data_IF_977417277382
#
_entry.id   IF_977417277382
#
_cell.length_a   1.000
_cell.length_b   1.000
_cell.length_c   1.000
_cell.angle_alpha   90.00
_cell.angle_beta   90.00
_cell.angle_gamma   90.00
#
_symmetry.space_group_name_H-M   'P 1'
#
loop_
_entity.id
_entity.type
_entity.pdbx_description
1 polymer ?
#
# COMPACT_ATOMS: atom_id res chain seq x y z
N UNK A 1 50.40 -40.42 32.98
CA UNK A 1 49.75 -39.66 31.49
C UNK A 1 48.19 -39.91 31.47
N UNK A 2 47.42 -38.96 30.86
CA UNK A 2 45.56 -39.31 30.70
C UNK A 2 45.20 -38.60 31.16
N UNK A 3 45.75 -37.20 31.53
CA UNK A 3 45.04 -35.88 31.86
C UNK A 3 44.57 -34.91 30.10
N UNK A 4 45.58 -35.37 29.27
CA UNK A 4 45.80 -34.93 27.87
C UNK A 4 44.74 -34.44 27.06
N UNK A 5 43.76 -35.60 26.83
CA UNK A 5 42.73 -36.32 26.26
C UNK A 5 41.54 -35.58 26.00
N UNK A 6 41.08 -35.34 26.84
CA UNK A 6 40.24 -34.77 27.13
C UNK A 6 40.13 -33.21 26.71
N UNK A 7 40.63 -32.60 26.75
CA UNK A 7 40.42 -30.91 26.14
C UNK A 7 40.70 -30.71 24.45
N UNK A 8 41.52 -32.06 23.80
CA UNK A 8 41.32 -31.65 22.40
C UNK A 8 39.91 -32.31 21.78
N UNK A 9 39.07 -33.12 22.32
CA UNK A 9 38.02 -33.38 22.09
C UNK A 9 37.01 -32.30 22.18
N UNK A 10 36.86 -31.34 23.55
CA UNK A 10 36.17 -30.29 23.32
C UNK A 10 36.14 -29.56 22.21
N UNK A 11 37.38 -29.26 22.16
CA UNK A 11 37.84 -28.33 21.28
C UNK A 11 37.60 -28.19 19.48
N UNK A 12 37.43 -29.88 18.93
CA UNK A 12 36.38 -29.63 17.74
C UNK A 12 35.31 -30.11 17.63
N UNK A 13 34.55 -29.91 18.92
CA UNK A 13 33.12 -29.65 18.63
C UNK A 13 32.29 -27.80 19.11
N UNK A 14 33.57 -27.18 19.22
CA UNK A 14 32.96 -26.20 19.83
C UNK A 14 33.16 -25.17 18.48
N UNK A 15 34.55 -25.28 18.13
CA UNK A 15 35.05 -24.48 16.50
C UNK A 15 33.66 -24.56 15.58
N UNK A 16 33.10 -25.91 15.14
CA UNK A 16 32.35 -26.16 14.16
C UNK A 16 30.99 -25.57 14.27
N UNK A 17 30.60 -25.93 15.70
CA UNK A 17 29.38 -25.21 16.15
C UNK A 17 29.13 -23.40 15.96
N UNK A 18 30.33 -23.00 16.27
CA UNK A 18 30.40 -21.45 16.44
C UNK A 18 30.30 -20.92 15.02
N UNK A 19 31.26 -21.57 14.08
CA UNK A 19 31.13 -21.36 12.72
C UNK A 19 30.00 -21.88 11.75
N UNK A 20 28.96 -22.99 12.11
CA UNK A 20 27.58 -22.90 12.07
C UNK A 20 26.63 -21.91 12.68
N UNK A 21 26.14 -21.13 13.76
CA UNK A 21 25.74 -20.48 14.49
C UNK A 21 26.75 -18.86 13.11
N UNK A 22 27.97 -18.99 13.29
CA UNK A 22 28.09 -17.73 12.29
C UNK A 22 27.69 -17.36 10.86
N UNK A 23 27.72 -18.30 10.62
CA UNK A 23 27.26 -18.85 8.55
C UNK A 23 26.04 -18.43 8.93
N UNK A 24 24.76 -19.23 9.86
CA UNK A 24 23.65 -18.78 10.26
C UNK A 24 23.16 -17.65 10.22
N UNK A 25 24.07 -17.17 11.12
CA UNK A 25 23.68 -15.42 11.62
C UNK A 25 24.33 -14.81 9.99
N UNK A 26 24.89 -14.99 9.33
CA UNK A 26 25.21 -14.01 7.82
C UNK A 26 24.92 -14.22 6.86
N UNK A 27 24.02 -15.93 6.52
CA UNK A 27 23.06 -16.01 6.26
C UNK A 27 21.91 -15.15 6.55
N UNK A 28 21.24 -15.17 7.61
CA UNK A 28 20.12 -14.57 8.24
C UNK A 28 20.09 -12.94 8.07
N UNK A 29 21.19 -12.60 7.93
CA UNK A 29 21.32 -10.95 7.90
C UNK A 29 21.68 -10.28 6.16
N UNK A 30 22.33 -11.82 5.35
CA UNK A 30 22.38 -11.28 4.17
C UNK A 30 21.20 -11.44 3.25
N UNK A 31 21.02 -11.28 1.96
CA UNK A 31 19.90 -10.71 1.46
C UNK A 31 19.35 -12.31 1.21
N UNK A 32 20.24 -13.42 1.23
CA UNK A 32 19.68 -14.38 1.10
C UNK A 32 18.46 -14.72 2.09
N UNK A 33 18.65 -14.27 3.38
CA UNK A 33 17.84 -14.32 4.38
C UNK A 33 16.70 -13.89 4.42
N UNK A 34 16.51 -13.16 3.42
CA UNK A 34 15.26 -12.27 3.06
C UNK A 34 14.75 -13.52 2.27
N UNK A 35 15.25 -13.74 1.74
CA UNK A 35 14.77 -14.70 0.02
C UNK A 35 14.59 -16.02 0.81
N UNK A 36 14.81 -16.70 1.96
CA UNK A 36 14.62 -17.94 2.63
C UNK A 36 13.41 -17.72 3.49
N UNK A 37 12.99 -15.87 4.09
CA UNK A 37 11.93 -15.52 5.02
C UNK A 37 10.83 -16.08 3.97
N UNK A 38 10.92 -15.45 2.42
CA UNK A 38 9.81 -15.41 1.55
C UNK A 38 9.68 -16.53 0.86
N UNK A 39 10.77 -17.80 0.93
CA UNK A 39 10.03 -19.38 0.97
C UNK A 39 9.46 -19.83 1.84
N UNK A 40 9.61 -19.61 3.36
CA UNK A 40 9.21 -20.05 4.27
C UNK A 40 7.02 -19.52 4.36
N UNK A 41 7.07 -18.65 4.01
CA UNK A 41 6.12 -17.63 3.98
C UNK A 41 4.87 -18.68 2.99
N UNK A 42 3.47 -18.83 3.16
CA UNK A 42 2.80 -19.72 2.36
C UNK A 42 2.67 -18.83 0.62
N UNK A 43 1.30 -19.15 0.53
CA UNK A 43 0.61 -18.89 -0.83
C UNK A 43 0.33 -17.13 -0.22
N UNK A 44 0.76 -16.00 -1.05
CA UNK A 44 1.20 -14.73 -1.11
C UNK A 44 -0.14 -14.33 -1.83
N UNK A 45 -1.37 -13.70 -1.56
CA UNK A 45 -2.33 -13.52 -2.33
C UNK A 45 -2.30 -12.07 -2.82
N UNK A 46 -2.69 -11.56 -3.70
CA UNK A 46 -2.17 -10.33 -4.07
C UNK A 46 -3.31 -9.14 -3.14
N UNK A 47 -3.03 -8.05 -2.99
CA UNK A 47 -3.63 -7.18 -2.31
C UNK A 47 -5.59 -6.83 -2.95
N UNK A 48 -6.49 -6.72 -2.03
CA UNK A 48 -7.32 -6.20 -2.74
C UNK A 48 -7.95 -4.56 -2.56
N UNK A 49 -8.41 -4.67 -2.79
CA UNK A 49 -9.02 -2.78 -3.29
C UNK A 49 -10.81 -2.55 -3.12
N UNK A 50 -11.34 -2.05 -2.31
CA UNK A 50 -12.38 -1.52 -2.13
C UNK A 50 -12.25 -0.29 -2.14
N UNK A 51 -13.80 0.05 -2.80
CA UNK A 51 -13.88 1.63 -2.37
C UNK A 51 -15.34 1.75 -2.68
N UNK A 52 -15.94 2.32 -2.00
CA UNK A 52 -17.21 2.86 -1.86
C UNK A 52 -17.25 4.28 -1.96
N UNK A 53 -18.38 4.88 -3.04
CA UNK A 53 -18.74 6.08 -2.50
C UNK A 53 -20.70 6.03 -2.54
N UNK A 54 -21.02 6.82 -1.73
CA UNK A 54 -22.63 6.88 -1.95
C UNK A 54 -23.13 8.45 -2.11
N UNK A 55 -23.54 8.88 -2.90
CA UNK A 55 -23.72 10.81 -3.30
C UNK A 55 -25.27 10.34 -2.43
N UNK A 56 -25.28 11.12 -0.68
CA UNK A 56 -26.65 11.75 -0.45
C UNK A 56 -27.17 12.56 -1.67
N UNK A 57 -27.63 12.66 -2.34
CA UNK A 57 -28.41 13.74 -2.92
C UNK A 57 -27.60 14.47 -4.43
N UNK A 58 -28.20 15.60 -4.19
CA UNK A 58 -27.14 16.64 -5.30
C UNK A 58 -25.79 16.81 -4.41
N UNK A 59 -24.82 16.26 -4.55
CA UNK A 59 -23.55 16.75 -3.98
C UNK A 59 -22.36 17.24 -4.93
N UNK A 60 -21.85 18.56 -4.22
CA UNK A 60 -20.77 19.38 -4.72
C UNK A 60 -19.37 18.65 -5.21
N UNK A 61 -18.60 18.67 -5.76
CA UNK A 61 -17.19 18.04 -5.73
C UNK A 61 -16.87 18.14 -4.12
N UNK A 62 -16.95 19.72 -3.45
CA UNK A 62 -16.32 20.39 -2.69
C UNK A 62 -16.42 19.05 -1.18
N UNK A 63 -17.71 18.80 -1.43
CA UNK A 63 -18.68 17.85 -0.15
C UNK A 63 -18.70 16.57 -0.84
N UNK A 64 -17.96 15.94 -1.75
CA UNK A 64 -18.06 14.60 -2.32
C UNK A 64 -16.89 14.02 -1.17
N UNK A 65 -17.29 12.59 -0.76
CA UNK A 65 -15.86 12.18 -0.60
C UNK A 65 -16.59 10.39 -0.36
N UNK A 66 -15.28 9.97 -0.45
CA UNK A 66 -15.34 8.75 -1.15
C UNK A 66 -14.86 7.91 0.11
N UNK A 67 -14.40 6.62 0.63
CA UNK A 67 -13.70 5.77 1.28
C UNK A 67 -13.11 4.55 0.76
N UNK A 68 -11.69 4.21 0.95
CA UNK A 68 -10.98 3.19 0.24
C UNK A 68 -10.60 2.70 1.69
N UNK A 69 -10.81 0.92 1.11
CA UNK A 69 -10.29 -0.28 2.12
C UNK A 69 -9.11 -1.37 1.15
N UNK A 70 -8.37 -1.26 2.17
CA UNK A 70 -7.21 -2.02 1.25
C UNK A 70 -6.81 -3.32 2.15
N UNK A 71 -6.89 -4.37 1.80
CA UNK A 71 -6.56 -5.70 2.88
C UNK A 71 -5.41 -6.63 1.97
N UNK A 72 -4.64 -6.82 3.04
CA UNK A 72 -3.95 -7.89 2.01
C UNK A 72 -3.06 -9.22 3.56
N UNK A 73 -2.64 -10.11 3.25
CA UNK A 73 -2.77 -11.46 3.96
C UNK A 73 -1.26 -11.22 4.89
N UNK A 74 -0.89 -10.82 3.96
CA UNK A 74 0.60 -10.76 4.73
C UNK A 74 1.30 -8.85 5.46
N UNK A 75 1.39 -8.28 4.41
CA UNK A 75 1.98 -6.88 4.37
C UNK A 75 1.25 -5.67 3.27
N UNK A 76 0.82 -4.63 3.17
CA UNK A 76 0.45 -3.86 2.68
C UNK A 76 2.06 -2.59 2.28
N UNK A 77 2.21 -3.11 0.94
CA UNK A 77 3.62 -1.60 0.88
C UNK A 77 2.67 -0.36 0.75
N UNK A 78 2.62 0.38 1.77
CA UNK A 78 1.56 1.78 1.67
C UNK A 78 2.71 2.97 0.81
N UNK A 79 3.83 2.95 0.76
CA UNK A 79 4.38 3.88 -0.45
C UNK A 79 4.24 3.51 -2.26
N UNK A 80 3.54 2.54 -2.12
CA UNK A 80 3.26 2.28 -3.46
C UNK A 80 1.14 2.66 -3.63
N UNK A 81 1.30 2.64 -2.53
CA UNK A 81 -0.55 3.38 -3.06
C UNK A 81 -0.61 4.93 -3.49
N UNK A 82 -1.35 4.66 -4.61
CA UNK A 82 -2.12 5.69 -5.49
C UNK A 82 -3.19 5.95 -5.76
N UNK A 83 -3.66 7.17 -5.10
CA UNK A 83 -5.42 7.57 -6.25
C UNK A 83 -5.23 8.45 -7.39
N UNK A 84 -5.56 8.37 -8.40
CA UNK A 84 -5.18 9.15 -9.35
C UNK A 84 -7.08 9.63 -10.11
N UNK A 85 -6.43 10.62 -10.77
CA UNK A 85 -7.73 10.81 -11.80
C UNK A 85 -7.29 10.77 -12.73
N UNK A 86 -7.84 9.85 -13.50
CA UNK A 86 -7.43 9.44 -15.01
C UNK A 86 -7.80 10.53 -15.99
N UNK A 87 -8.72 11.47 -16.32
CA UNK A 87 -8.95 12.32 -17.17
C UNK A 87 -7.76 13.33 -17.17
N UNK A 88 -7.35 13.84 -15.68
CA UNK A 88 -6.56 14.79 -15.62
C UNK A 88 -5.59 14.84 -14.95
N UNK A 89 -5.10 13.46 -15.05
CA UNK A 89 -3.59 12.88 -14.60
C UNK A 89 -3.19 13.25 -13.17
N UNK A 90 -4.10 13.34 -12.11
CA UNK A 90 -4.39 14.02 -11.08
C UNK A 90 -4.32 13.32 -9.82
N UNK A 91 -3.43 13.54 -8.93
CA UNK A 91 -2.75 12.40 -7.69
C UNK A 91 -3.91 12.78 -7.07
N UNK A 92 -5.07 12.28 -6.44
CA UNK A 92 -5.49 12.80 -5.11
C UNK A 92 -5.58 12.33 -3.77
N UNK A 93 -4.76 11.49 -3.67
CA UNK A 93 -3.60 10.74 -2.53
C UNK A 93 -2.96 10.01 -2.28
N UNK A 94 -1.71 10.25 -2.03
CA UNK A 94 -0.34 9.70 -1.66
C UNK A 94 -0.38 8.36 -0.78
N UNK A 95 0.77 7.87 -1.09
CA UNK A 95 0.98 7.18 0.54
C UNK A 95 1.04 7.56 1.63
N UNK A 96 0.99 6.92 2.40
CA UNK A 96 1.82 7.43 3.99
C UNK A 96 2.87 6.48 4.54
N UNK A 97 4.12 6.98 4.13
CA UNK A 97 5.36 6.11 4.59
C UNK A 97 5.59 5.49 5.72
N UNK A 98 4.55 6.22 6.70
CA UNK A 98 4.83 5.99 8.19
C UNK A 98 4.29 4.70 8.57
N UNK A 99 3.18 3.84 7.74
CA UNK A 99 2.16 2.90 8.01
C UNK A 99 2.71 1.62 7.69
N UNK A 100 2.75 0.58 8.41
CA UNK A 100 2.80 -0.60 8.40
C UNK A 100 1.62 -1.33 8.63
N UNK A 101 1.36 -2.21 8.11
CA UNK A 101 -0.18 -3.18 8.56
C UNK A 101 -0.47 -4.26 7.18
N UNK A 102 -2.11 -4.81 7.48
CA UNK A 102 -2.67 -5.34 6.65
C UNK A 102 -3.92 -4.88 6.10
N UNK A 103 -4.47 -4.01 6.82
CA UNK A 103 -5.58 -3.41 6.81
C UNK A 103 -5.16 -1.77 7.03
N UNK A 104 -6.49 -1.08 5.77
CA UNK A 104 -5.92 0.22 5.71
C UNK A 104 -7.21 0.99 5.43
N UNK A 105 -8.03 1.97 5.84
CA UNK A 105 -8.99 2.43 6.06
C UNK A 105 -8.57 3.96 5.45
N UNK A 106 -8.97 4.47 4.65
CA UNK A 106 -8.96 6.10 4.99
C UNK A 106 -10.31 7.07 3.38
N UNK A 107 -10.23 8.05 4.04
CA UNK A 107 -11.00 9.11 3.33
C UNK A 107 -10.72 9.30 2.33
N UNK A 108 -11.50 9.51 1.46
CA UNK A 108 -10.64 10.64 0.22
C UNK A 108 -11.86 11.67 -0.34
N UNK A 109 -10.99 13.22 -0.09
CA UNK A 109 -11.98 14.28 -0.17
C UNK A 109 -11.73 14.21 -1.72
N UNK A 110 -13.02 14.93 -2.65
CA UNK A 110 -12.75 15.52 -3.90
C UNK A 110 -12.84 16.88 -3.99
N UNK A 111 -12.85 17.60 -2.88
CA UNK A 111 -12.65 19.00 -3.32
C UNK A 111 -11.77 19.61 -3.89
N UNK A 112 -10.53 19.32 -4.03
CA UNK A 112 -9.15 19.37 -4.92
C UNK A 112 -9.55 19.09 -6.15
N UNK A 113 -10.74 18.88 -6.80
CA UNK A 113 -11.52 18.85 -8.01
C UNK A 113 -12.18 19.74 -8.52
N UNK A 114 -12.85 20.04 -7.21
CA UNK A 114 -13.94 21.90 -7.16
C UNK A 114 -13.04 22.77 -8.71
N UNK A 115 -14.12 23.06 -9.61
CA UNK A 115 -13.92 24.04 -10.66
C UNK A 115 -13.14 23.89 -11.42
N UNK A 116 -12.67 22.62 -12.06
CA UNK A 116 -12.50 21.81 -12.77
C UNK A 116 -13.05 21.31 -13.71
N UNK A 117 -12.88 22.34 -15.12
CA UNK A 117 -13.85 22.49 -16.48
C UNK A 117 -14.02 20.87 -17.10
N UNK A 118 -12.74 19.95 -16.87
CA UNK A 118 -12.68 18.80 -17.84
C UNK A 118 -13.33 17.90 -16.99
N UNK A 119 -13.79 17.74 -15.90
CA UNK A 119 -14.17 17.28 -14.77
C UNK A 119 -15.74 17.67 -15.09
N UNK A 120 -15.95 18.57 -14.97
CA UNK A 120 -17.58 19.03 -15.17
C UNK A 120 -18.16 19.22 -16.69
N UNK A 121 -17.37 19.36 -17.26
CA UNK A 121 -17.85 19.17 -18.75
C UNK A 121 -18.32 17.88 -19.03
N UNK A 122 -17.42 16.68 -18.50
CA UNK A 122 -17.95 15.46 -18.30
C UNK A 122 -18.60 14.77 -17.89
N UNK A 123 -18.73 14.93 -16.71
CA UNK A 123 -20.29 14.96 -16.04
C UNK A 123 -19.88 13.38 -15.10
N UNK A 124 -18.52 13.04 -15.40
CA UNK A 124 -17.94 11.94 -14.79
C UNK A 124 -16.65 11.68 -14.72
N UNK A 125 -15.76 11.16 -14.23
CA UNK A 125 -14.47 11.19 -13.65
C UNK A 125 -14.36 9.60 -13.37
N UNK A 126 -12.84 9.02 -13.50
CA UNK A 126 -12.34 8.02 -13.82
C UNK A 126 -11.04 7.70 -12.01
N UNK A 127 -11.62 6.66 -11.33
CA UNK A 127 -10.39 6.68 -10.29
C UNK A 127 -9.67 5.76 -10.04
N UNK A 128 -8.65 5.77 -10.75
CA UNK A 128 -7.58 4.66 -10.73
C UNK A 128 -7.04 4.46 -9.26
N UNK A 129 -7.06 3.34 -8.77
CA UNK A 129 -6.52 2.92 -7.54
C UNK A 129 -5.58 1.95 -7.50
N UNK A 130 -4.44 2.28 -6.97
CA UNK A 130 -3.47 1.06 -6.93
C UNK A 130 -2.45 1.15 -5.60
N UNK A 131 -2.90 -0.13 -5.29
CA UNK A 131 -1.79 -0.85 -4.31
C UNK A 131 -0.51 -2.22 -4.40
N UNK A 132 0.37 -2.30 -3.96
CA UNK A 132 1.27 -3.16 -3.93
C UNK A 132 1.64 -3.79 -2.48
N UNK A 133 2.18 -4.96 -2.17
CA UNK A 133 2.16 -5.75 -0.80
C UNK A 133 3.94 -5.35 -0.91
N UNK A 134 4.76 -5.71 0.26
CA UNK A 134 5.89 -5.81 0.22
C UNK A 134 6.86 -6.55 -0.48
N UNK A 135 6.10 -7.88 -1.25
CA UNK A 135 6.60 -8.50 -2.26
C UNK A 135 6.43 -7.88 -3.76
N UNK A 136 5.87 -7.02 -3.83
CA UNK A 136 5.72 -6.47 -5.17
C UNK A 136 4.70 -6.92 -5.93
N UNK A 137 3.60 -7.27 -5.61
CA UNK A 137 2.12 -8.07 -5.89
C UNK A 137 1.38 -6.53 -5.74
N UNK A 138 0.73 -6.09 -7.18
CA UNK A 138 0.29 -5.15 -7.50
C UNK A 138 -1.21 -5.26 -7.26
N UNK A 139 -1.89 -4.85 -7.02
CA UNK A 139 -3.63 -4.42 -7.59
C UNK A 139 -3.44 -3.16 -7.94
N UNK A 140 -4.45 -3.31 -8.88
CA UNK A 140 -5.16 -1.74 -9.42
C UNK A 140 -6.61 -2.01 -9.88
N UNK A 141 -7.51 -1.08 -9.51
CA UNK A 141 -8.88 -0.98 -9.77
C UNK A 141 -9.24 0.34 -10.50
N UNK A 142 -10.44 0.35 -11.43
CA UNK A 142 -10.60 1.03 -11.56
C UNK A 142 -12.35 1.67 -11.14
N UNK A 143 -12.85 2.95 -10.41
CA UNK A 143 -13.87 3.44 -10.58
C UNK A 143 -14.10 4.98 -11.09
N UNK A 144 -15.50 4.11 -12.14
CA UNK A 144 -16.27 5.92 -12.73
C UNK A 144 -17.06 6.49 -12.15
N UNK A 145 -17.45 7.49 -11.48
CA UNK A 145 -17.59 8.00 -10.86
C UNK A 145 -18.85 9.75 -11.10
N UNK A 146 -20.07 9.21 -11.42
CA UNK A 146 -20.38 9.73 -11.69
C UNK A 146 -20.61 11.67 -11.29
N UNK A 147 -21.00 12.31 -11.83
CA UNK A 147 -21.03 13.93 -11.06
C UNK A 147 -21.81 14.33 -11.41
N UNK A 148 -22.34 15.36 -10.76
CA UNK A 148 -23.45 16.45 -11.34
C UNK A 148 -22.83 17.52 -12.07
N UNK A 149 -22.58 18.06 -13.69
CA UNK A 149 -21.82 18.96 -14.15
C UNK A 149 -22.27 20.46 -13.28
N UNK A 150 -23.47 20.56 -12.74
CA UNK A 150 -24.20 22.14 -12.17
C UNK A 150 -23.69 22.20 -11.18
N UNK A 151 -22.96 21.09 -10.26
CA UNK A 151 -22.32 21.54 -9.17
C UNK A 151 -21.08 21.08 -8.79
N UNK A 152 -20.41 21.02 -10.06
CA UNK A 152 -19.06 21.10 -10.16
C UNK A 152 -18.41 22.13 -9.87
N UNK A 153 -19.06 23.15 -10.45
CA UNK A 153 -18.69 24.92 -11.29
C UNK A 153 -18.63 25.68 -10.26
N UNK A 154 -19.54 25.28 -8.49
CA UNK A 154 -19.60 26.32 -7.70
C UNK A 154 -18.53 26.53 -6.82
N UNK A 155 -17.62 27.37 -7.70
CA UNK A 155 -16.78 27.87 -6.95
C UNK A 155 -17.92 29.32 -5.77
N UNK A 156 -17.85 29.02 -4.99
CA UNK A 156 -18.39 29.67 -3.61
C UNK A 156 -18.05 31.39 -3.89
N UNK A 157 -19.38 31.44 -5.03
CA UNK A 157 -19.33 33.11 -5.32
C UNK A 157 -20.03 34.08 -3.66
N UNK A 158 -19.07 33.93 -2.97
CA UNK A 158 -18.83 34.98 -1.83
C UNK A 158 -19.69 36.45 -2.39
N UNK A 159 -20.99 36.79 -2.08
CA UNK A 159 -21.41 37.81 -2.62
C UNK A 159 -20.83 38.91 -1.75
N UNK A 160 -20.37 39.84 -2.15
CA UNK A 160 -19.57 41.29 -1.83
C UNK A 160 -20.93 41.86 -1.81
#
# INVERSE_FOLDING_TARGET
MDIENKSKRRWFFTLPALAIIAIVLILAASEYGKSLSYLIRGQDNKPTIDFTWTPLGRVRLTEMVGQVFLEDDYALDFSTFKIEVVEINKVLKIARDDLVGREYTDRVSFAQLAGNPEINTRGQMTLRISVADDRGQLTEIERVIKINPELGSAEMKVAE
#
